data_IF_931273052304
#
_entry.id   IF_931273052304
#
_cell.length_a   1.000
_cell.length_b   1.000
_cell.length_c   1.000
_cell.angle_alpha   90.00
_cell.angle_beta   90.00
_cell.angle_gamma   90.00
#
_symmetry.space_group_name_H-M   'P 1'
#
loop_
_entity.id
_entity.type
_entity.pdbx_description
1 polymer ?
#
# COMPACT_ATOMS: atom_id res chain seq x y z
N UNK A 1 4.62 11.74 -11.84
CA UNK A 1 3.54 12.36 -11.18
C UNK A 1 3.64 11.13 -10.12
N UNK A 2 3.34 11.36 -9.26
CA UNK A 2 3.22 10.56 -7.77
C UNK A 2 1.80 10.08 -7.41
N UNK A 3 1.36 8.81 -7.26
CA UNK A 3 -0.07 8.46 -6.65
C UNK A 3 0.76 7.67 -5.98
N UNK A 4 -0.81 7.02 -5.19
CA UNK A 4 -0.81 5.75 -4.38
C UNK A 4 -1.91 5.55 -4.17
N UNK A 5 -1.50 3.90 -4.40
CA UNK A 5 -3.20 3.48 -4.02
C UNK A 5 -2.91 2.53 -2.26
N UNK A 6 -3.98 2.66 -2.26
CA UNK A 6 -4.14 2.20 -0.35
C UNK A 6 -5.15 0.85 -0.28
N UNK A 7 -4.31 -0.64 -0.25
CA UNK A 7 -5.73 -1.30 -0.31
C UNK A 7 -5.58 -1.67 1.69
N UNK A 8 -6.65 -1.53 1.51
CA UNK A 8 -6.90 -2.02 3.38
C UNK A 8 -7.56 -3.14 3.32
N UNK A 9 -7.20 -4.28 4.35
CA UNK A 9 -7.88 -5.67 4.78
C UNK A 9 -8.74 -5.69 5.82
N UNK A 10 -9.50 -5.78 6.84
CA UNK A 10 -9.67 -6.08 7.67
C UNK A 10 -10.24 -7.56 8.08
N UNK A 11 -9.52 -8.30 8.54
CA UNK A 11 -9.60 -9.93 8.47
C UNK A 11 -9.59 -10.39 10.01
N UNK A 12 -9.89 -12.07 10.31
CA UNK A 12 -9.53 -12.45 11.27
C UNK A 12 -7.89 -12.31 11.89
N UNK A 13 -7.65 -12.15 12.90
CA UNK A 13 -6.35 -11.82 13.50
C UNK A 13 -5.32 -13.14 12.63
N UNK A 14 -6.11 -14.44 13.32
CA UNK A 14 -5.36 -15.57 13.41
C UNK A 14 -5.08 -15.74 11.09
N UNK A 15 -5.36 -15.20 10.78
CA UNK A 15 -5.48 -14.98 9.41
C UNK A 15 -4.45 -14.24 8.67
N UNK A 16 -3.90 -13.48 9.87
CA UNK A 16 -3.32 -11.99 9.37
C UNK A 16 -1.35 -12.67 8.82
N UNK A 17 -0.91 -13.71 9.19
CA UNK A 17 0.56 -13.83 9.17
C UNK A 17 -0.02 -14.78 7.66
N UNK A 18 -1.04 -15.16 7.50
CA UNK A 18 -0.92 -16.04 6.05
C UNK A 18 -0.91 -14.75 4.66
N UNK A 19 -2.12 -13.86 5.44
CA UNK A 19 -2.01 -12.86 4.43
C UNK A 19 -0.80 -11.96 4.11
N UNK A 20 0.02 -11.64 5.61
CA UNK A 20 1.32 -10.91 5.18
C UNK A 20 1.98 -11.84 4.13
N UNK A 21 2.20 -12.91 3.97
CA UNK A 21 3.43 -13.78 3.73
C UNK A 21 2.68 -13.31 2.23
N UNK A 22 1.48 -14.00 1.84
CA UNK A 22 0.94 -13.61 0.45
C UNK A 22 1.43 -12.66 -0.19
N UNK A 23 1.45 -11.42 0.24
CA UNK A 23 1.55 -9.81 -0.11
C UNK A 23 3.20 -10.23 -0.53
N UNK A 24 3.34 -9.75 0.57
CA UNK A 24 5.69 -10.07 0.36
C UNK A 24 6.10 -11.21 -1.04
N UNK A 25 5.29 -12.00 -0.91
CA UNK A 25 5.20 -12.73 -2.45
C UNK A 25 4.68 -12.65 -3.74
N UNK A 26 3.61 -11.70 -3.39
CA UNK A 26 3.39 -10.86 -4.55
C UNK A 26 4.15 -9.65 -4.91
N UNK A 27 4.31 -9.19 -3.80
CA UNK A 27 5.39 -7.86 -3.94
C UNK A 27 6.69 -7.98 -4.16
N UNK A 28 7.32 -9.06 -4.05
CA UNK A 28 8.93 -9.79 -4.59
C UNK A 28 8.64 -9.79 -6.29
N UNK A 29 7.26 -10.59 -6.22
CA UNK A 29 7.78 -11.07 -7.76
C UNK A 29 7.21 -10.10 -9.11
N UNK A 30 6.12 -8.64 -7.88
CA UNK A 30 5.77 -7.79 -9.17
C UNK A 30 6.73 -6.43 -8.87
N UNK A 31 8.04 -6.41 -8.07
CA UNK A 31 9.10 -5.26 -8.18
C UNK A 31 9.65 -4.67 -9.14
N UNK A 32 9.37 -5.00 -10.48
CA UNK A 32 10.24 -5.06 -11.30
C UNK A 32 8.90 -3.79 -12.29
N UNK A 33 7.70 -3.46 -11.86
CA UNK A 33 6.86 -3.23 -12.70
C UNK A 33 7.34 -1.50 -13.23
N UNK A 34 7.60 -1.14 -14.36
CA UNK A 34 7.42 0.11 -14.91
C UNK A 34 6.39 1.24 -14.15
N UNK A 35 6.90 1.97 -13.31
CA UNK A 35 6.43 3.18 -12.64
C UNK A 35 6.31 2.85 -11.33
N UNK A 36 6.35 1.62 -10.69
CA UNK A 36 5.92 1.32 -9.38
C UNK A 36 7.18 1.52 -8.47
N UNK A 37 7.29 2.29 -7.53
CA UNK A 37 8.15 2.97 -6.68
C UNK A 37 8.58 2.61 -5.65
N UNK A 38 7.61 2.14 -5.00
CA UNK A 38 7.77 1.64 -3.64
C UNK A 38 6.22 0.94 -3.05
N UNK A 39 6.07 -0.51 -2.54
CA UNK A 39 5.36 -0.93 -1.64
C UNK A 39 5.07 -1.55 -0.32
N UNK A 40 4.77 -1.35 0.38
CA UNK A 40 4.83 -1.16 1.74
C UNK A 40 3.05 -1.82 2.47
N UNK A 41 3.48 -3.19 3.32
CA UNK A 41 2.71 -3.32 4.23
C UNK A 41 3.00 -2.55 5.67
N UNK A 42 1.34 -2.57 5.84
CA UNK A 42 0.91 -1.71 7.32
C UNK A 42 0.31 -3.02 8.00
N UNK A 43 0.55 -2.94 9.09
CA UNK A 43 -0.49 -3.66 10.51
C UNK A 43 -0.98 -2.66 11.33
N UNK A 44 -2.16 -2.92 11.22
CA UNK A 44 -2.58 -1.98 12.53
C UNK A 44 -1.85 -2.30 14.22
N UNK A 45 -1.86 -1.00 14.88
CA UNK A 45 -0.95 -1.14 15.87
C UNK A 45 -1.69 -1.56 17.02
N UNK A 46 -3.22 -1.79 17.23
CA UNK A 46 -3.84 -1.55 18.24
C UNK A 46 -4.95 -2.62 18.19
N UNK A 47 -5.45 -2.68 16.51
CA UNK A 47 -5.86 -3.85 16.17
C UNK A 47 -5.72 -4.90 15.40
N UNK A 48 -5.67 -6.09 15.69
CA UNK A 48 -4.83 -7.15 15.00
C UNK A 48 -6.12 -7.56 13.98
N UNK A 49 -5.31 -8.02 12.40
CA UNK A 49 -6.15 -8.32 12.03
C UNK A 49 -6.15 -7.50 10.69
N UNK A 50 -6.08 -6.18 11.15
CA UNK A 50 -6.20 -4.93 10.01
C UNK A 50 -4.92 -4.78 9.42
N UNK A 51 -5.00 -4.81 8.18
CA UNK A 51 -3.63 -5.02 7.41
C UNK A 51 -3.65 -3.70 6.22
N UNK A 52 -3.21 -3.08 5.74
CA UNK A 52 -2.71 -1.80 4.84
C UNK A 52 -1.32 -1.97 4.11
N UNK A 53 -2.18 -2.27 2.24
CA UNK A 53 -1.29 -1.93 1.65
C UNK A 53 -0.82 -1.08 0.79
N UNK A 54 0.36 -0.41 0.45
CA UNK A 54 0.17 1.10 0.34
C UNK A 54 0.91 0.76 -0.88
N UNK A 55 0.79 1.10 -2.10
CA UNK A 55 1.90 0.81 -3.53
C UNK A 55 2.10 2.00 -4.16
N UNK A 56 3.36 2.79 -3.90
CA UNK A 56 3.53 4.30 -4.68
C UNK A 56 4.25 3.94 -5.90
N UNK A 57 3.18 4.61 -6.58
CA UNK A 57 3.63 5.35 -8.20
C UNK A 57 3.85 6.16 -8.74
N UNK A 58 5.14 6.52 -9.43
CA UNK A 58 5.24 7.86 -9.97
C UNK A 58 5.57 7.22 -11.66
N UNK A 59 4.80 7.78 -12.35
CA UNK A 59 4.16 7.80 -13.66
C UNK A 59 4.04 9.06 -14.01
N UNK A 60 4.47 9.07 -15.92
CA UNK A 60 4.60 10.16 -16.50
C UNK A 60 3.07 10.91 -16.87
N UNK A 61 1.66 9.93 -17.30
CA UNK A 61 0.43 10.54 -17.44
C UNK A 61 -0.13 9.03 -17.02
N UNK A 62 -1.66 9.34 -16.99
CA UNK A 62 -2.21 7.52 -16.95
C UNK A 62 -3.79 8.49 -16.44
N UNK A 63 -4.55 7.31 -16.50
CA UNK A 63 -5.73 7.52 -15.69
C UNK A 63 -5.01 6.68 -14.36
N UNK A 64 -5.28 7.49 -13.59
CA UNK A 64 -5.36 7.15 -11.91
C UNK A 64 -6.35 6.70 -11.77
N UNK A 65 -6.39 5.12 -11.81
CA UNK A 65 -7.30 4.14 -11.26
C UNK A 65 -6.42 3.36 -10.63
N UNK A 66 -7.35 2.15 -10.01
CA UNK A 66 -6.55 0.71 -9.36
C UNK A 66 -5.52 0.50 -10.67
N UNK A 67 -4.51 0.03 -9.88
CA UNK A 67 -3.27 -0.94 -11.24
C UNK A 67 -3.99 -2.36 -11.37
N UNK A 68 -3.69 -3.09 -12.38
CA UNK A 68 -3.68 -4.13 -12.51
C UNK A 68 -3.07 -4.91 -11.32
N UNK A 69 -2.19 -4.80 -10.73
CA UNK A 69 -1.02 -5.03 -8.79
C UNK A 69 -2.26 -5.01 -7.77
N UNK A 70 -2.21 -4.15 -8.34
CA UNK A 70 -4.24 -3.60 -6.83
C UNK A 70 -5.13 -4.42 -7.01
N UNK A 71 -5.67 -4.49 -8.11
CA UNK A 71 -6.81 -5.27 -8.71
C UNK A 71 -6.82 -6.69 -8.20
N UNK A 72 -5.60 -6.98 -8.43
CA UNK A 72 -5.12 -8.35 -8.55
C UNK A 72 -5.10 -8.94 -7.39
N UNK A 73 -4.29 -7.65 -5.87
CA UNK A 73 -4.33 -8.29 -4.78
C UNK A 73 -5.46 -8.08 -3.69
N UNK A 74 -6.65 -7.00 -4.50
CA UNK A 74 -8.21 -6.66 -3.76
C UNK A 74 -8.85 -7.93 -4.34
N UNK A 75 -8.43 -8.84 -5.43
CA UNK A 75 -9.59 -9.56 -6.06
C UNK A 75 -9.19 -10.82 -4.78
N UNK A 76 -7.78 -10.71 -4.84
CA UNK A 76 -7.16 -12.10 -3.76
C UNK A 76 -7.95 -11.93 -2.06
N UNK A 77 -7.62 -10.67 -1.80
CA UNK A 77 -7.75 -10.49 -0.16
C UNK A 77 -9.20 -9.89 -0.16
N UNK A 78 -10.06 -9.87 -0.79
CA UNK A 78 -11.40 -9.63 -0.74
C UNK A 78 -12.02 -11.24 -0.16
N UNK A 79 -11.57 -12.12 -0.44
CA UNK A 79 -12.12 -13.28 -0.03
C UNK A 79 -11.75 -13.58 1.71
N UNK A 80 -10.97 -12.50 2.24
CA UNK A 80 -10.13 -13.41 3.53
C UNK A 80 -11.64 -11.78 4.52
N UNK A 81 -12.25 -11.01 4.26
CA UNK A 81 -12.56 -10.02 5.08
C UNK A 81 -13.28 -9.00 3.90
N UNK A 82 -13.26 -7.82 5.31
CA UNK A 82 -13.69 -6.55 4.28
C UNK A 82 -12.61 -5.90 4.07
N UNK A 83 -12.68 -5.19 3.17
CA UNK A 83 -11.70 -4.33 1.97
C UNK A 83 -12.20 -3.46 1.85
N UNK A 84 -11.28 -2.28 1.33
CA UNK A 84 -11.22 -0.99 0.95
C UNK A 84 -10.43 -0.65 0.35
N UNK A 85 -10.41 -0.11 -1.06
CA UNK A 85 -8.98 0.19 -2.13
C UNK A 85 -9.57 1.60 -3.02
N UNK A 86 -8.10 2.21 -2.34
CA UNK A 86 -8.76 3.91 -2.51
C UNK A 86 -6.91 4.32 -3.67
N UNK A 87 -7.07 4.85 -3.78
CA UNK A 87 -6.75 5.78 -4.77
C UNK A 87 -5.67 7.53 -4.38
N UNK A 88 -4.95 7.58 -4.50
CA UNK A 88 -4.76 8.82 -4.05
C UNK A 88 -3.77 9.69 -4.93
N UNK A 89 -3.65 11.40 -5.29
CA UNK A 89 -2.97 11.64 -6.05
C UNK A 89 -2.41 12.56 -5.17
N UNK A 90 -0.81 12.87 -5.88
CA UNK A 90 0.15 13.76 -4.87
C UNK A 90 -0.45 15.19 -5.83
N UNK A 91 -1.00 15.92 -4.51
CA UNK A 91 -1.42 17.54 -5.03
C UNK A 91 -0.61 18.34 -5.31
N UNK A 92 -0.16 18.04 -6.38
CA UNK A 92 1.02 19.38 -6.97
C UNK A 92 2.30 18.86 -6.18
N UNK A 93 3.16 20.44 -6.11
CA UNK A 93 3.95 20.28 -5.36
C UNK A 93 4.61 20.97 -3.88
N UNK A 94 3.10 20.94 -3.25
CA UNK A 94 2.75 21.42 -2.02
C UNK A 94 3.62 20.57 -1.05
N UNK A 95 4.07 19.61 -1.36
CA UNK A 95 4.59 18.77 0.23
C UNK A 95 6.18 19.53 0.68
N UNK A 96 6.04 19.44 1.89
CA UNK A 96 7.16 20.11 2.91
C UNK A 96 7.98 19.45 3.00
N UNK A 97 9.49 19.55 2.78
CA UNK A 97 10.62 18.69 3.47
C UNK A 97 11.10 19.31 4.72
N UNK A 98 10.80 18.02 5.87
CA UNK A 98 11.19 18.63 7.27
C UNK A 98 12.32 17.91 7.30
N UNK A 99 13.19 19.09 7.74
CA UNK A 99 15.01 18.30 8.57
C UNK A 99 14.21 18.30 10.10
N UNK A 100 14.53 16.81 10.18
CA UNK A 100 14.57 16.23 11.77
C UNK A 100 15.47 16.22 12.46
N UNK A 101 15.39 17.80 13.68
CA UNK A 101 16.60 17.54 14.61
C UNK A 101 16.29 16.87 16.00
N UNK A 102 14.53 16.20 15.84
CA UNK A 102 14.46 15.71 17.27
C UNK A 102 14.68 15.00 17.65
N UNK A 103 15.29 13.87 17.08
CA UNK A 103 16.26 12.88 17.40
C UNK A 103 17.66 13.26 18.08
N UNK A 104 17.56 14.28 17.72
CA UNK A 104 18.88 15.00 18.46
C UNK A 104 18.48 15.96 19.92
N UNK A 105 17.39 15.83 20.01
CA UNK A 105 16.89 16.46 21.57
C UNK A 105 16.88 15.25 22.57
N UNK A 106 17.12 14.21 22.58
CA UNK A 106 17.36 13.62 23.56
C UNK A 106 18.70 13.63 24.41
#
# INVERSE_FOLDING_TARGET
MEWIEIIRLRTQPDVEPSVIKWLKDLLHSVGSTPGLDEARIYTHSAVPGDISLHIMWNTIQGIFTESEIGLMAAETLKKYGILDHTVWLLKGNNGVKLIHFSQYSL
#
